data_IF_734009276531
#
_entry.id   IF_734009276531
#
_cell.length_a   1.000
_cell.length_b   1.000
_cell.length_c   1.000
_cell.angle_alpha   90.00
_cell.angle_beta   90.00
_cell.angle_gamma   90.00
#
_symmetry.space_group_name_H-M   'P 1'
#
loop_
_entity.id
_entity.type
_entity.pdbx_description
1 polymer ?
#
# COMPACT_ATOMS: atom_id res chain seq x y z
N UNK A 1 -35.40 12.53 -12.49
CA UNK A 1 -34.07 13.49 -11.85
C UNK A 1 -33.37 13.04 -10.91
N UNK A 2 -32.42 11.99 -10.99
CA UNK A 2 -31.63 11.50 -9.78
C UNK A 2 -30.56 12.75 -9.21
N UNK A 3 -30.86 13.11 -8.28
CA UNK A 3 -30.11 13.98 -7.73
C UNK A 3 -28.70 13.21 -7.10
N UNK A 4 -27.27 13.82 -8.06
CA UNK A 4 -26.20 13.95 -8.16
C UNK A 4 -25.61 13.73 -6.65
N UNK A 5 -26.02 13.37 -5.88
CA UNK A 5 -25.12 12.93 -4.32
C UNK A 5 -24.00 12.70 -4.39
N UNK A 6 -23.09 13.55 -4.09
CA UNK A 6 -22.08 13.25 -4.26
C UNK A 6 -21.88 13.02 -2.90
N UNK A 7 -21.16 11.34 -2.39
CA UNK A 7 -21.02 10.66 -1.14
C UNK A 7 -20.01 11.77 -0.56
N UNK A 8 -20.86 11.55 0.78
CA UNK A 8 -20.22 12.73 2.14
C UNK A 8 -18.58 11.94 2.02
N UNK A 9 -17.75 13.20 2.38
CA UNK A 9 -16.42 13.39 2.51
C UNK A 9 -15.93 12.77 4.04
N UNK A 10 -15.34 12.55 4.45
CA UNK A 10 -14.29 12.25 5.72
C UNK A 10 -14.45 14.20 6.37
N UNK A 11 -15.16 14.31 7.57
CA UNK A 11 -15.14 15.98 7.61
C UNK A 11 -13.42 16.16 8.34
N UNK A 12 -12.24 15.90 7.66
CA UNK A 12 -11.37 16.53 8.14
C UNK A 12 -11.23 18.26 7.96
N UNK A 13 -10.24 19.03 9.07
CA UNK A 13 -10.28 19.87 9.07
C UNK A 13 -9.29 20.90 8.41
N UNK A 14 -9.00 21.68 7.42
CA UNK A 14 -7.75 22.35 6.64
C UNK A 14 -6.70 21.77 6.96
N UNK A 15 -6.15 22.05 8.37
CA UNK A 15 -5.31 21.41 8.98
C UNK A 15 -4.75 20.35 8.84
N UNK A 16 -5.74 18.94 9.32
CA UNK A 16 -5.34 18.02 8.88
C UNK A 16 -5.27 17.17 7.62
N UNK A 17 -6.11 17.95 6.29
CA UNK A 17 -5.95 17.39 5.39
C UNK A 17 -4.51 17.93 4.62
N UNK A 18 -3.88 19.22 4.95
CA UNK A 18 -2.65 19.79 5.35
C UNK A 18 -1.10 18.58 5.84
N UNK A 19 -1.88 18.19 6.95
CA UNK A 19 -0.85 17.53 7.55
C UNK A 19 -0.80 15.73 6.63
N UNK A 20 -2.28 15.39 6.16
CA UNK A 20 -2.40 14.10 5.57
C UNK A 20 -1.50 14.48 3.94
N UNK A 21 -1.48 15.28 3.55
CA UNK A 21 -1.08 15.83 2.10
C UNK A 21 0.60 15.64 2.22
N UNK A 22 1.13 16.57 3.51
CA UNK A 22 2.63 16.47 3.70
C UNK A 22 3.23 15.63 4.12
N UNK A 23 2.16 14.90 4.76
CA UNK A 23 3.22 13.23 5.29
C UNK A 23 3.22 12.07 4.34
N UNK A 24 2.10 12.08 3.31
CA UNK A 24 2.90 11.33 2.01
C UNK A 24 2.63 12.07 1.07
N UNK A 25 2.94 13.23 0.74
CA UNK A 25 4.01 13.87 0.19
C UNK A 25 5.46 13.50 0.41
N UNK A 26 5.74 13.56 1.05
CA UNK A 26 7.07 13.54 2.07
C UNK A 26 7.38 12.19 1.53
N UNK A 27 6.59 10.89 1.86
CA UNK A 27 7.01 9.61 0.94
C UNK A 27 7.11 9.66 -0.81
N UNK A 28 6.40 10.42 -1.02
CA UNK A 28 6.34 10.74 -2.48
C UNK A 28 7.53 11.33 -3.06
N UNK A 29 8.09 12.05 -1.87
CA UNK A 29 9.29 12.36 -2.65
C UNK A 29 10.48 11.55 -2.33
N UNK A 30 10.29 10.79 -1.26
CA UNK A 30 11.27 9.66 -0.91
C UNK A 30 11.72 8.88 -2.14
N UNK A 31 9.91 8.41 -2.57
CA UNK A 31 9.97 7.16 -3.64
C UNK A 31 10.76 7.77 -4.71
N UNK A 32 10.45 9.02 -5.47
CA UNK A 32 10.88 9.22 -6.54
C UNK A 32 12.41 9.11 -6.82
N UNK A 33 13.21 9.53 -5.62
CA UNK A 33 14.48 9.36 -5.38
C UNK A 33 14.99 7.82 -5.36
N UNK A 34 14.41 7.46 -4.37
CA UNK A 34 14.72 5.55 -4.35
C UNK A 34 14.32 5.08 -4.60
N UNK A 35 13.11 4.56 -5.37
CA UNK A 35 12.97 3.69 -6.47
C UNK A 35 13.60 3.39 -7.32
N UNK A 36 13.77 4.68 -8.22
CA UNK A 36 15.31 4.51 -9.59
C UNK A 36 16.28 4.12 -9.19
N UNK A 37 16.64 4.19 -7.79
CA UNK A 37 18.25 3.77 -7.32
C UNK A 37 17.40 2.04 -6.95
N UNK A 38 16.60 1.42 -6.45
CA UNK A 38 16.35 0.31 -6.51
C UNK A 38 15.81 -0.10 -7.55
N UNK A 39 15.62 0.13 -8.53
CA UNK A 39 15.28 -0.15 -9.94
C UNK A 39 16.67 -0.63 -10.69
N UNK A 40 17.41 0.24 -10.87
CA UNK A 40 19.30 0.74 -10.79
C UNK A 40 19.65 -1.11 -10.17
N UNK A 41 19.63 -0.75 -9.15
CA UNK A 41 20.03 -2.09 -8.29
C UNK A 41 19.56 -3.55 -8.71
N UNK A 42 18.30 -3.45 -9.02
CA UNK A 42 17.86 -4.78 -9.46
C UNK A 42 18.03 -5.27 -10.81
N UNK A 43 18.59 -3.96 -11.40
CA UNK A 43 19.29 -4.29 -13.36
C UNK A 43 19.87 -4.88 -13.22
N UNK A 44 20.82 -4.99 -12.47
CA UNK A 44 22.56 -5.69 -12.65
C UNK A 44 21.72 -7.39 -12.02
N UNK A 45 20.92 -7.90 -11.42
CA UNK A 45 20.79 -9.05 -10.78
C UNK A 45 19.41 -10.24 -12.34
N UNK A 46 18.68 -10.46 -12.15
CA UNK A 46 18.13 -11.50 -12.46
C UNK A 46 16.68 -10.73 -13.48
N UNK A 47 16.33 -11.23 -14.70
CA UNK A 47 14.57 -10.64 -14.50
C UNK A 47 13.91 -10.51 -13.75
N UNK A 48 13.85 -11.57 -13.18
CA UNK A 48 12.63 -11.31 -11.42
C UNK A 48 13.02 -10.04 -10.54
N UNK A 49 14.16 -10.18 -10.31
CA UNK A 49 14.38 -8.93 -9.51
C UNK A 49 14.12 -7.62 -10.01
N UNK A 50 14.25 -7.36 -11.42
CA UNK A 50 13.98 -6.31 -12.37
C UNK A 50 12.64 -5.80 -12.23
N UNK A 51 11.61 -7.25 -12.52
CA UNK A 51 10.45 -7.06 -12.26
C UNK A 51 9.88 -7.03 -11.13
N UNK A 52 10.22 -7.84 -9.99
CA UNK A 52 9.57 -7.74 -8.88
C UNK A 52 10.16 -6.20 -7.77
N UNK A 53 11.26 -5.70 -8.25
CA UNK A 53 11.57 -4.57 -7.73
C UNK A 53 10.72 -2.97 -8.38
N UNK A 54 9.95 -3.61 -9.95
CA UNK A 54 9.70 -2.51 -10.86
C UNK A 54 8.02 -2.21 -10.40
N UNK A 55 7.12 -3.68 -10.33
CA UNK A 55 6.23 -3.65 -9.13
C UNK A 55 6.15 -2.87 -8.04
N UNK A 56 7.40 -3.55 -7.51
CA UNK A 56 6.86 -2.87 -5.94
C UNK A 56 6.92 -1.29 -5.62
N UNK A 57 8.02 -0.98 -6.59
CA UNK A 57 8.19 0.79 -7.14
C UNK A 57 7.22 1.62 -7.51
N UNK A 58 6.25 0.73 -8.39
CA UNK A 58 5.14 1.73 -9.56
C UNK A 58 4.19 1.46 -7.92
N UNK A 59 4.27 0.72 -7.31
CA UNK A 59 3.20 0.59 -6.50
C UNK A 59 3.37 1.71 -5.21
N UNK A 60 3.99 1.51 -4.51
CA UNK A 60 4.94 2.52 -3.69
C UNK A 60 4.56 4.02 -4.26
N UNK A 61 5.12 4.78 -5.73
CA UNK A 61 5.09 5.71 -6.02
C UNK A 61 3.48 6.07 -6.58
N UNK A 62 3.09 5.27 -6.76
CA UNK A 62 1.11 5.16 -6.78
C UNK A 62 0.38 5.55 -5.79
N UNK A 63 0.77 4.73 -4.33
CA UNK A 63 -0.28 5.39 -2.80
C UNK A 63 0.80 6.43 -2.25
N UNK A 64 1.22 6.87 -2.71
CA UNK A 64 2.05 8.09 -2.19
C UNK A 64 1.42 9.52 -3.23
N UNK A 65 1.57 8.83 -4.34
CA UNK A 65 0.71 9.83 -5.49
C UNK A 65 -0.64 10.15 -5.33
N UNK A 66 -1.32 8.94 -5.17
CA UNK A 66 -3.03 8.70 -5.02
C UNK A 66 -3.49 9.71 -3.65
N UNK A 67 -2.62 9.34 -2.79
CA UNK A 67 -2.93 9.68 -0.96
C UNK A 67 -2.87 11.56 -0.86
N UNK A 68 -1.32 12.09 -1.43
CA UNK A 68 -1.00 13.06 -1.35
C UNK A 68 -2.02 14.49 -2.45
N UNK A 69 -2.45 13.87 -3.72
CA UNK A 69 -3.39 14.14 -4.71
C UNK A 69 -4.66 14.33 -4.13
N UNK A 70 -5.04 13.28 -3.29
CA UNK A 70 -6.48 13.38 -2.18
C UNK A 70 -6.71 14.32 -1.65
N UNK A 71 -5.68 14.25 -0.84
CA UNK A 71 -5.75 15.53 0.52
C UNK A 71 -5.51 16.82 0.35
N UNK A 72 -4.81 16.76 -1.02
CA UNK A 72 -4.59 18.26 -1.68
C UNK A 72 -5.40 18.96 -2.37
N UNK A 73 -6.51 17.89 -2.99
CA UNK A 73 -7.68 19.02 -3.75
C UNK A 73 -9.31 18.46 -3.07
N UNK A 74 -9.94 20.08 -2.81
CA UNK A 74 -10.46 20.06 -1.91
C UNK A 74 -12.32 20.29 -2.98
N UNK A 75 -11.63 20.45 -4.26
CA UNK A 75 -13.27 19.91 -5.43
C UNK A 75 -13.87 18.87 -5.39
N UNK A 76 -15.39 18.97 -5.00
CA UNK A 76 -16.10 17.95 -4.87
C UNK A 76 -15.69 16.85 -5.56
N UNK A 77 -15.71 17.02 -6.90
CA UNK A 77 -15.98 16.07 -7.95
C UNK A 77 -14.09 15.63 -8.00
N UNK A 78 -13.51 16.04 -8.29
CA UNK A 78 -12.40 15.54 -8.32
C UNK A 78 -11.95 15.25 -6.73
N UNK A 79 -12.21 15.49 -5.79
CA UNK A 79 -11.94 14.84 -4.32
C UNK A 79 -12.59 13.56 -4.46
N UNK A 80 -13.52 13.36 -5.19
CA UNK A 80 -14.33 11.74 -5.07
C UNK A 80 -13.30 10.95 -6.00
N UNK A 81 -12.98 11.23 -7.00
CA UNK A 81 -12.05 10.40 -7.82
C UNK A 81 -10.88 10.05 -7.48
N UNK A 82 -10.19 11.08 -6.86
CA UNK A 82 -8.62 11.14 -5.60
C UNK A 82 -9.07 10.18 -4.59
N UNK A 83 -10.66 10.05 -4.04
CA UNK A 83 -10.29 9.22 -3.23
C UNK A 83 -10.79 7.65 -3.66
N UNK A 84 -10.84 7.67 -4.78
CA UNK A 84 -11.17 6.04 -5.38
C UNK A 84 -9.37 5.88 -5.72
N UNK A 85 -8.78 6.49 -6.04
CA UNK A 85 -7.95 6.11 -6.64
C UNK A 85 -6.93 6.06 -5.24
N UNK A 86 -7.14 6.53 -4.36
CA UNK A 86 -6.02 6.76 -2.76
C UNK A 86 -6.69 4.92 -2.38
N UNK A 87 -7.83 4.94 -2.11
CA UNK A 87 -7.95 3.68 -1.84
C UNK A 87 -8.10 2.09 -2.52
N UNK A 88 -8.07 2.58 -3.95
CA UNK A 88 -7.47 1.63 -4.86
C UNK A 88 -6.21 1.25 -4.73
N UNK A 89 -4.93 2.54 -5.01
CA UNK A 89 -3.62 2.35 -4.16
C UNK A 89 -3.60 1.53 -3.12
N UNK A 90 -3.86 1.43 -2.15
CA UNK A 90 -3.70 0.76 -1.11
C UNK A 90 -3.87 -1.20 -1.48
N UNK A 91 -4.49 -1.47 -2.19
CA UNK A 91 -4.65 -2.76 -3.00
C UNK A 91 -3.40 -2.99 -3.42
N UNK A 92 -3.17 -2.13 -4.59
CA UNK A 92 -1.84 -2.40 -5.78
C UNK A 92 -0.95 -2.33 -4.33
N UNK A 93 -0.31 -1.68 -3.58
CA UNK A 93 0.56 -1.49 -2.56
C UNK A 93 0.72 -2.94 -1.91
N UNK A 94 -0.32 -3.55 -1.41
CA UNK A 94 -0.20 -4.91 -0.66
C UNK A 94 0.22 -5.96 -1.27
N UNK A 95 -0.84 -6.28 -3.08
CA UNK A 95 0.16 -7.12 -3.79
C UNK A 95 1.58 -6.62 -4.18
N UNK A 96 1.53 -5.26 -4.95
CA UNK A 96 3.04 -5.22 -5.21
C UNK A 96 4.26 -5.66 -4.01
N UNK A 97 3.60 -5.03 -2.73
CA UNK A 97 4.86 -5.31 -1.85
C UNK A 97 5.44 -6.86 -1.38
N UNK A 98 4.24 -7.93 -2.39
CA UNK A 98 4.70 -9.32 -2.25
C UNK A 98 5.37 -9.79 -3.13
N UNK A 99 5.24 -9.15 -4.40
CA UNK A 99 5.71 -9.80 -5.80
C UNK A 99 7.13 -9.85 -5.65
N UNK A 100 8.10 -9.18 -5.24
CA UNK A 100 9.78 -9.37 -5.29
C UNK A 100 9.78 -10.33 -4.80
N UNK A 101 9.09 -10.60 -3.29
CA UNK A 101 9.72 -11.67 -2.82
C UNK A 101 8.96 -13.09 -3.16
N UNK A 102 8.24 -12.74 -3.82
CA UNK A 102 7.30 -14.41 -4.73
C UNK A 102 8.16 -14.67 -5.91
N UNK A 103 9.13 -13.66 -6.40
CA UNK A 103 9.50 -13.87 -7.87
C UNK A 103 10.68 -14.64 -7.36
N UNK A 104 11.38 -13.88 -6.18
CA UNK A 104 12.78 -14.26 -6.17
C UNK A 104 13.14 -15.36 -4.81
N UNK A 105 12.30 -15.34 -4.38
CA UNK A 105 12.35 -16.51 -3.32
C UNK A 105 11.71 -17.91 -2.88
N UNK A 106 10.06 -17.38 -3.85
CA UNK A 106 8.77 -18.32 -3.30
C UNK A 106 8.85 -18.78 -5.08
N UNK A 107 9.18 -18.44 -5.76
CA UNK A 107 9.07 -18.48 -7.32
C UNK A 107 8.93 -20.49 -7.65
N UNK A 108 7.74 -20.71 -7.24
CA UNK A 108 7.10 -21.97 -7.15
C UNK A 108 5.49 -21.61 -7.30
N UNK A 109 4.80 -22.87 -7.30
CA UNK A 109 3.10 -22.86 -7.31
C UNK A 109 2.88 -22.19 -6.24
N UNK A 110 3.04 -22.38 -5.34
CA UNK A 110 2.53 -21.37 -3.86
C UNK A 110 2.57 -19.87 -3.66
N UNK A 111 4.07 -19.86 -4.57
CA UNK A 111 4.16 -18.44 -4.32
C UNK A 111 2.69 -17.59 -5.29
N UNK A 112 3.04 -18.10 -6.48
CA UNK A 112 2.13 -17.49 -7.61
C UNK A 112 1.10 -17.79 -7.45
N UNK A 113 0.28 -18.94 -6.33
CA UNK A 113 -1.00 -18.98 -6.27
C UNK A 113 -1.31 -17.39 -5.36
N UNK A 114 -0.41 -17.49 -4.26
CA UNK A 114 -0.82 -16.34 -2.93
C UNK A 114 -0.62 -14.79 -4.21
N UNK A 115 0.24 -15.03 -5.13
CA UNK A 115 0.82 -13.90 -5.69
C UNK A 115 -0.96 -13.29 -6.83
N UNK A 116 -1.17 -14.42 -7.48
CA UNK A 116 -2.90 -14.84 -7.92
C UNK A 116 -3.89 -14.39 -7.35
N UNK A 117 -3.87 -14.07 -6.43
CA UNK A 117 -5.13 -13.86 -5.11
C UNK A 117 -4.72 -12.94 -4.86
N UNK A 118 -3.63 -12.23 -4.51
CA UNK A 118 -3.59 -10.51 -3.80
C UNK A 118 -3.69 -10.02 -5.19
N UNK A 119 -3.33 -10.23 -6.51
CA UNK A 119 -3.67 -8.96 -7.73
C UNK A 119 -5.40 -9.54 -8.03
N UNK A 120 -5.81 -10.45 -8.12
CA UNK A 120 -7.36 -10.53 -8.02
C UNK A 120 -7.85 -9.87 -6.74
N UNK A 121 -7.94 -10.17 -5.98
CA UNK A 121 -8.43 -9.11 -4.80
C UNK A 121 -7.95 -7.94 -4.81
N UNK A 122 -7.20 -7.64 -5.52
CA UNK A 122 -6.98 -5.90 -6.13
C UNK A 122 -7.82 -5.47 -7.41
N UNK A 123 -8.02 -6.65 -8.08
CA UNK A 123 -9.16 -6.39 -9.30
C UNK A 123 -10.24 -5.96 -8.74
N UNK A 124 -10.69 -7.13 -7.92
CA UNK A 124 -12.11 -6.73 -6.77
C UNK A 124 -12.63 -5.49 -6.15
N UNK A 125 -11.22 -5.36 -5.19
CA UNK A 125 -11.01 -4.03 -4.90
C UNK A 125 -11.52 -2.74 -5.43
N UNK A 126 -10.60 -2.85 -6.46
CA UNK A 126 -11.10 -1.96 -7.70
C UNK A 126 -12.15 -1.24 -8.08
N UNK A 127 -13.14 -2.78 -8.50
CA UNK A 127 -14.37 -2.42 -9.21
C UNK A 127 -15.06 -2.24 -7.98
N UNK A 128 -15.01 -2.34 -6.64
CA UNK A 128 -16.02 -1.99 -5.90
C UNK A 128 -15.68 -0.64 -5.20
N UNK A 129 -14.55 -0.09 -5.28
CA UNK A 129 -14.09 1.35 -4.79
C UNK A 129 -14.38 2.14 -6.36
N UNK A 130 -14.68 1.79 -7.08
CA UNK A 130 -15.00 2.43 -8.75
C UNK A 130 -16.93 2.55 -8.44
N UNK A 131 -17.39 1.76 -7.95
CA UNK A 131 -19.18 1.77 -8.14
C UNK A 131 -19.58 2.05 -6.79
N UNK A 132 -18.62 1.71 -5.29
CA UNK A 132 -19.07 1.88 -3.85
C UNK A 132 -18.04 2.56 -2.81
N UNK A 133 -17.58 3.22 -3.44
CA UNK A 133 -16.58 4.04 -2.37
C UNK A 133 -17.77 4.72 -1.32
N UNK A 134 -16.65 5.15 -0.05
CA UNK A 134 -17.56 5.46 1.34
C UNK A 134 -18.40 4.55 1.65
N UNK A 135 -19.16 3.65 1.75
CA UNK A 135 -20.11 2.99 1.64
C UNK A 135 -19.33 1.46 2.68
N UNK A 136 -18.22 0.93 2.46
CA UNK A 136 -17.77 -0.45 2.58
C UNK A 136 -16.69 -0.06 3.52
N UNK A 137 -16.00 0.62 4.17
CA UNK A 137 -14.76 1.09 4.96
C UNK A 137 -14.66 0.20 5.44
N UNK A 138 -14.86 -0.37 6.46
CA UNK A 138 -14.71 -1.10 7.50
C UNK A 138 -14.31 -2.81 6.60
N UNK A 139 -15.07 -3.07 6.04
CA UNK A 139 -14.90 -4.59 4.97
C UNK A 139 -13.65 -3.96 4.00
N UNK A 140 -13.12 -3.06 3.04
CA UNK A 140 -12.13 -2.70 2.62
C UNK A 140 -11.13 -2.55 3.56
N UNK A 141 -11.01 -2.08 4.77
CA UNK A 141 -10.18 -2.14 6.10
C UNK A 141 -9.42 -3.47 6.43
N UNK A 142 -10.58 -4.79 6.13
CA UNK A 142 -10.47 -6.11 6.71
C UNK A 142 -10.18 -6.71 5.59
N UNK A 143 -10.24 -6.83 4.38
CA UNK A 143 -9.78 -7.13 3.27
C UNK A 143 -8.35 -6.57 3.29
N UNK A 144 -7.56 -5.33 3.88
CA UNK A 144 -6.27 -4.98 3.60
C UNK A 144 -5.46 -5.67 4.42
N UNK A 145 -5.98 -5.77 5.87
CA UNK A 145 -5.71 -6.91 6.94
C UNK A 145 -5.27 -8.12 6.18
N UNK A 146 -6.40 -8.98 5.86
CA UNK A 146 -6.29 -10.05 5.64
C UNK A 146 -5.42 -10.37 4.15
N UNK A 147 -5.11 -9.60 3.69
CA UNK A 147 -4.24 -9.92 2.04
C UNK A 147 -2.80 -9.19 2.88
N UNK A 148 -2.42 -8.24 3.77
CA UNK A 148 -1.39 -8.23 3.98
C UNK A 148 -0.37 -8.95 5.07
N UNK A 149 -1.61 -10.02 5.84
CA UNK A 149 -1.21 -11.02 6.84
C UNK A 149 -1.30 -12.65 5.90
N UNK A 150 -1.31 -12.36 4.38
CA UNK A 150 -1.16 -13.63 3.67
C UNK A 150 -0.09 -14.52 3.92
N UNK A 151 1.16 -13.95 3.95
CA UNK A 151 2.17 -14.49 3.79
C UNK A 151 2.39 -15.47 5.44
N UNK A 152 1.76 -15.32 6.38
CA UNK A 152 1.03 -16.50 7.66
C UNK A 152 0.92 -17.64 6.89
N UNK A 153 -0.10 -17.36 5.99
CA UNK A 153 -1.36 -18.67 5.78
C UNK A 153 -0.25 -19.51 4.47
N UNK A 154 0.81 -19.17 3.68
CA UNK A 154 1.71 -19.48 3.18
C UNK A 154 2.89 -19.99 3.42
N UNK A 155 2.66 -19.72 4.91
CA UNK A 155 3.83 -19.67 6.19
C UNK A 155 5.51 -20.95 5.16
N UNK A 156 4.97 -22.16 5.48
CA UNK A 156 6.63 -22.86 5.24
C UNK A 156 7.46 -22.72 3.92
N UNK A 157 6.63 -22.40 2.48
CA UNK A 157 7.67 -22.27 1.69
C UNK A 157 7.80 -20.97 1.40
N UNK A 158 7.80 -19.16 2.24
CA UNK A 158 7.67 -18.32 2.64
C UNK A 158 9.29 -18.20 3.71
N UNK A 159 8.95 -18.99 4.70
CA UNK A 159 10.00 -18.94 5.59
C UNK A 159 11.08 -19.61 5.76
N UNK A 160 11.08 -20.68 5.07
CA UNK A 160 12.02 -21.65 4.84
C UNK A 160 13.12 -21.12 3.48
N UNK A 161 12.60 -19.86 2.84
CA UNK A 161 13.62 -19.53 1.30
C UNK A 161 14.13 -18.29 1.97
N UNK A 162 13.33 -17.14 2.50
CA UNK A 162 13.43 -16.10 2.62
C UNK A 162 14.87 -15.81 4.07
N UNK A 163 16.07 -14.73 3.24
CA UNK A 163 17.07 -14.36 4.27
C UNK A 163 15.70 -14.47 5.71
N UNK A 164 16.53 -14.39 6.73
CA UNK A 164 16.40 -13.59 8.05
C UNK A 164 16.45 -12.34 7.92
N UNK A 165 17.37 -11.51 7.13
CA UNK A 165 17.57 -9.80 7.05
C UNK A 165 16.57 -9.54 6.44
N UNK A 166 15.76 -9.95 5.19
CA UNK A 166 14.84 -9.75 4.75
C UNK A 166 13.16 -10.22 5.43
N UNK A 167 12.92 -10.85 6.41
CA UNK A 167 11.93 -11.24 7.35
C UNK A 167 11.71 -10.05 8.13
N UNK A 168 12.54 -9.86 8.95
CA UNK A 168 12.84 -8.85 10.05
C UNK A 168 12.35 -7.86 9.78
N UNK A 169 12.51 -6.77 8.62
CA UNK A 169 11.87 -5.90 8.31
C UNK A 169 10.40 -5.87 7.76
N UNK A 170 9.81 -6.98 6.98
CA UNK A 170 8.51 -7.56 6.76
C UNK A 170 7.75 -7.85 7.82
N UNK A 171 8.33 -8.28 8.88
CA UNK A 171 7.59 -8.82 10.26
C UNK A 171 7.25 -7.04 10.48
N UNK A 172 8.33 -6.06 11.00
CA UNK A 172 8.17 -4.76 11.25
C UNK A 172 7.16 -3.85 10.81
N UNK A 173 7.32 -3.88 9.36
CA UNK A 173 6.25 -3.37 8.43
C UNK A 173 4.98 -3.76 8.59
N UNK A 174 4.48 -4.84 8.40
CA UNK A 174 3.52 -5.72 8.67
C UNK A 174 2.77 -5.60 10.31
N UNK A 175 3.71 -5.64 10.94
CA UNK A 175 3.23 -5.01 12.36
C UNK A 175 2.88 -3.26 12.66
N UNK A 176 3.88 -2.66 12.20
CA UNK A 176 3.37 -1.04 12.15
C UNK A 176 2.04 -0.73 11.02
N UNK A 177 1.59 -1.81 9.62
CA UNK A 177 0.36 -1.48 8.85
C UNK A 177 -0.80 -1.81 10.10
N UNK A 178 -0.87 -2.90 10.76
CA UNK A 178 -1.76 -3.37 11.85
C UNK A 178 -2.25 -1.95 13.19
N UNK A 179 -1.07 -2.04 13.59
CA UNK A 179 -1.23 -0.49 14.50
C UNK A 179 -1.37 0.90 13.90
N UNK A 180 -0.73 0.72 12.85
CA UNK A 180 -1.31 2.35 12.21
C UNK A 180 -3.13 1.93 11.63
N UNK A 181 -4.11 0.92 11.95
CA UNK A 181 -5.07 0.92 11.67
C UNK A 181 -5.46 1.44 12.97
N UNK A 182 -5.52 0.93 14.12
CA UNK A 182 -6.01 1.62 14.91
C UNK A 182 -6.50 2.88 14.87
N UNK A 183 -4.98 3.87 14.83
CA UNK A 183 -5.15 5.12 14.79
C UNK A 183 -5.92 5.27 13.67
N UNK A 184 -6.16 5.18 12.36
CA UNK A 184 -6.74 5.14 11.50
C UNK A 184 -8.42 4.95 11.60
N UNK A 185 -8.88 4.02 12.53
CA UNK A 185 -10.13 3.98 13.47
C UNK A 185 -10.60 4.40 14.44
N UNK A 186 -9.60 5.22 14.98
CA UNK A 186 -9.88 5.85 16.24
C UNK A 186 -10.53 7.66 16.37
N UNK A 187 -12.18 8.06 15.33
CA UNK A 187 -12.44 8.83 14.54
C UNK A 187 -12.66 9.79 15.96
N UNK A 188 -12.64 10.07 16.48
CA UNK A 188 -12.27 10.91 17.87
C UNK A 188 -11.18 11.55 18.57
N UNK A 189 -10.03 11.13 18.19
CA UNK A 189 -8.71 11.54 18.17
C UNK A 189 -8.27 12.58 17.22
N UNK A 190 -7.78 13.77 17.71
CA UNK A 190 -7.45 14.92 16.53
C UNK A 190 -6.15 13.98 15.54
N UNK A 191 -6.27 14.44 14.18
CA UNK A 191 -5.00 13.95 13.49
C UNK A 191 -5.11 12.69 13.48
N UNK A 192 -5.99 11.66 14.06
CA UNK A 192 -5.59 10.03 13.79
C UNK A 192 -5.78 9.61 12.45
N UNK A 193 -6.40 10.33 11.42
CA UNK A 193 -5.94 9.74 9.93
C UNK A 193 -4.21 9.93 9.41
N UNK A 194 -3.99 11.32 9.76
CA UNK A 194 -2.22 12.08 9.76
C UNK A 194 -1.23 10.88 10.76
N UNK A 195 -1.72 10.57 11.82
CA UNK A 195 -1.16 9.55 12.69
C UNK A 195 -0.92 8.12 12.00
N UNK A 196 -2.26 7.80 11.36
CA UNK A 196 -1.92 6.47 10.44
C UNK A 196 -1.33 6.69 9.14
N UNK A 197 -1.24 7.72 8.46
CA UNK A 197 -0.12 8.51 6.93
C UNK A 197 1.49 7.90 7.78
N UNK A 198 1.57 8.54 8.73
CA UNK A 198 3.09 8.19 9.33
C UNK A 198 3.52 7.22 9.79
N UNK A 199 2.41 5.76 10.38
CA UNK A 199 2.58 4.49 10.40
C UNK A 199 2.63 3.65 9.34
N UNK A 200 1.57 3.98 7.84
CA UNK A 200 1.85 3.60 6.28
C UNK A 200 3.36 4.22 5.98
N UNK A 201 3.80 4.97 6.00
CA UNK A 201 5.10 5.71 5.56
C UNK A 201 6.57 4.66 6.24
N UNK A 202 6.16 4.85 7.78
CA UNK A 202 7.32 3.54 8.42
C UNK A 202 7.02 2.60 8.01
N UNK A 203 5.86 1.95 7.92
CA UNK A 203 5.63 0.74 7.43
C UNK A 203 6.48 0.46 6.02
N UNK A 204 5.98 1.08 4.91
CA UNK A 204 6.76 1.45 3.64
C UNK A 204 7.99 1.18 3.45
N UNK A 205 8.65 2.02 4.59
CA UNK A 205 9.93 2.22 4.18
C UNK A 205 10.81 1.26 4.61
N UNK A 206 10.00 -0.03 5.87
CA UNK A 206 10.96 -1.38 6.50
C UNK A 206 10.10 -2.31 4.89
N UNK A 207 9.49 -2.11 4.24
CA UNK A 207 8.86 -3.04 3.06
C UNK A 207 10.11 -2.48 2.22
N UNK A 208 10.68 -1.54 1.76
CA UNK A 208 11.22 -1.13 0.95
C UNK A 208 12.77 -1.59 1.27
N UNK A 209 13.33 -1.18 2.36
CA UNK A 209 14.72 -2.39 3.29
C UNK A 209 14.40 -3.32 2.85
N UNK A 210 13.54 -4.37 2.80
CA UNK A 210 13.61 -5.64 2.32
C UNK A 210 13.47 -5.82 1.23
N UNK A 211 12.94 -5.34 0.15
CA UNK A 211 13.17 -5.76 -1.27
C UNK A 211 13.98 -5.13 -1.50
N UNK A 212 14.70 -3.92 -1.36
CA UNK A 212 16.30 -3.52 -1.55
C UNK A 212 17.23 -4.75 -1.27
N UNK A 213 17.32 -5.20 0.41
CA UNK A 213 18.06 -6.43 0.36
C UNK A 213 17.58 -7.65 -0.29
N UNK A 214 16.11 -7.83 -1.24
CA UNK A 214 15.86 -8.77 -1.55
C UNK A 214 17.00 -9.02 -3.20
N UNK A 215 17.10 -7.78 -3.65
CA UNK A 215 17.61 -7.75 -4.98
C UNK A 215 19.07 -7.30 -4.94
N UNK A 216 19.45 -7.17 -4.28
CA UNK A 216 21.44 -6.97 -3.74
C UNK A 216 21.71 -8.27 -3.87
#
# INVERSE_FOLDING_TARGET
>A
MSKNTIPSFPDYTRTEELVNSLTHGAGLLFGLVAVPWLIYTASTGSWNDLLGASVYGFSFLLIYAASTLYHSFQKPRLKHRLRIFDHVAIYVMIAGSYTPFVLIYVNNFTGYTILSILWMLTLIGLFFKVFYVGRFEKLSVAIYILMGWMLIFGARSFWENLPGFTIAPIAIGGLLYTIGVIFYRWESLRYHHGIWHVFVLAASLFHFTAVYWAVQ
#
